data_IF_145171622295
#
_entry.id   IF_145171622295
#
_cell.length_a   1.000
_cell.length_b   1.000
_cell.length_c   1.000
_cell.angle_alpha   90.00
_cell.angle_beta   90.00
_cell.angle_gamma   90.00
#
_symmetry.space_group_name_H-M   'P 1'
#
loop_
_entity.id
_entity.type
_entity.pdbx_description
1 polymer ?
#
# COMPACT_ATOMS: atom_id res chain seq x y z
N UNK A 1 1.43 22.29 -19.22
CA UNK A 1 1.64 20.74 -18.60
C UNK A 1 3.10 21.17 -18.52
N UNK A 2 2.83 20.26 -17.05
CA UNK A 2 5.07 20.22 -16.69
C UNK A 2 5.09 19.00 -17.23
N UNK A 3 6.41 19.46 -18.36
CA UNK A 3 7.31 18.27 -19.03
C UNK A 3 8.24 17.71 -18.14
N UNK A 4 8.30 16.10 -17.77
CA UNK A 4 9.37 15.03 -17.93
C UNK A 4 10.61 15.75 -17.89
N UNK A 5 11.73 15.82 -17.05
CA UNK A 5 13.25 16.20 -17.68
C UNK A 5 13.28 15.53 -18.52
N UNK A 6 14.20 15.36 -19.58
CA UNK A 6 14.42 14.77 -20.26
C UNK A 6 15.61 13.72 -19.99
N UNK A 7 16.43 14.14 -19.37
CA UNK A 7 17.59 13.41 -18.18
C UNK A 7 17.19 13.78 -16.78
N UNK A 8 16.41 12.71 -16.28
CA UNK A 8 16.21 12.85 -14.70
C UNK A 8 17.29 12.05 -13.88
N UNK A 9 17.44 12.63 -13.00
CA UNK A 9 18.70 11.91 -12.27
C UNK A 9 17.88 11.00 -11.39
N UNK A 10 18.17 10.17 -11.60
CA UNK A 10 17.99 9.07 -11.27
C UNK A 10 18.67 8.42 -9.56
N UNK A 11 18.56 8.79 -8.33
CA UNK A 11 19.32 8.22 -6.98
C UNK A 11 18.49 6.28 -6.70
N UNK A 12 19.47 5.47 -7.11
CA UNK A 12 19.28 3.94 -6.67
C UNK A 12 19.29 3.79 -5.27
N UNK A 13 18.88 2.76 -5.00
CA UNK A 13 19.18 2.03 -3.75
C UNK A 13 20.04 1.85 -3.25
N UNK A 14 21.11 1.67 -3.87
CA UNK A 14 22.95 1.45 -3.43
C UNK A 14 23.37 2.96 -2.99
N UNK A 15 22.72 3.95 -3.76
CA UNK A 15 23.69 5.41 -3.33
C UNK A 15 22.48 5.54 -2.32
N UNK A 16 21.19 5.91 -2.31
CA UNK A 16 20.22 6.15 -1.07
C UNK A 16 21.33 5.26 0.07
N UNK A 17 21.84 4.30 0.23
CA UNK A 17 22.05 3.24 1.77
C UNK A 17 23.29 4.15 2.26
N UNK A 18 24.23 4.18 1.03
CA UNK A 18 25.73 4.67 1.27
C UNK A 18 25.39 6.21 1.83
N UNK A 19 24.51 7.18 1.80
CA UNK A 19 24.44 8.18 2.19
C UNK A 19 23.55 8.44 3.09
N UNK A 20 23.14 7.50 3.69
CA UNK A 20 22.47 7.61 4.94
C UNK A 20 20.71 8.09 4.51
N UNK A 21 20.26 8.14 3.66
CA UNK A 21 18.88 8.34 2.93
C UNK A 21 17.89 8.53 4.41
N UNK A 22 17.16 9.79 4.68
CA UNK A 22 16.09 9.45 5.48
C UNK A 22 15.01 9.87 4.52
N UNK A 23 13.69 9.24 4.34
CA UNK A 23 12.54 9.40 3.55
C UNK A 23 11.59 9.20 4.46
N UNK A 24 10.63 10.43 4.69
CA UNK A 24 9.63 10.55 5.31
C UNK A 24 8.54 10.51 4.68
N UNK A 25 7.84 9.61 4.35
CA UNK A 25 7.02 9.57 3.04
C UNK A 25 5.62 10.32 3.53
N UNK A 26 5.41 10.37 5.20
CA UNK A 26 4.25 10.42 5.92
C UNK A 26 4.04 12.26 5.57
N UNK A 27 5.24 13.14 5.81
CA UNK A 27 5.88 14.07 5.97
C UNK A 27 6.20 15.13 4.94
N UNK A 28 6.27 14.13 3.47
CA UNK A 28 7.09 14.81 2.13
C UNK A 28 8.44 15.30 1.98
N UNK A 29 9.27 14.78 2.97
CA UNK A 29 10.64 14.57 3.31
C UNK A 29 11.37 14.21 3.11
N UNK A 30 12.17 14.38 2.24
CA UNK A 30 13.99 13.88 2.14
C UNK A 30 14.93 14.56 2.54
N UNK A 31 16.03 13.68 3.14
CA UNK A 31 17.13 14.04 4.07
C UNK A 31 18.25 13.28 3.19
N UNK A 32 19.13 13.58 2.74
CA UNK A 32 20.69 12.88 2.33
C UNK A 32 21.71 13.24 3.31
N UNK A 33 22.51 13.11 4.16
CA UNK A 33 23.14 12.50 4.93
C UNK A 33 24.69 12.31 4.48
N UNK A 34 25.46 13.33 3.42
CA UNK A 34 27.02 12.83 2.64
C UNK A 34 27.68 13.27 3.35
N UNK A 35 27.61 12.54 4.61
CA UNK A 35 29.04 12.56 5.29
C UNK A 35 28.45 13.02 6.94
N UNK A 36 29.37 13.51 7.79
CA UNK A 36 28.81 14.01 9.16
C UNK A 36 28.43 15.15 8.94
N UNK A 37 28.22 16.15 8.46
CA UNK A 37 27.98 17.15 8.40
C UNK A 37 27.56 18.13 6.89
N UNK A 38 27.33 17.28 6.35
CA UNK A 38 26.26 17.45 4.69
C UNK A 38 25.20 16.71 4.89
N UNK A 39 24.39 17.45 5.13
CA UNK A 39 22.66 17.00 4.94
C UNK A 39 22.24 17.85 4.12
N UNK A 40 21.57 17.30 3.00
CA UNK A 40 20.36 17.84 2.04
C UNK A 40 19.57 17.86 2.52
N UNK A 41 18.58 18.64 2.79
CA UNK A 41 17.34 18.50 2.50
C UNK A 41 15.97 19.07 1.54
N UNK A 42 15.59 18.02 1.47
CA UNK A 42 14.48 18.29 0.09
C UNK A 42 12.50 17.99 1.04
N UNK A 43 12.13 19.43 0.85
CA UNK A 43 10.76 19.16 1.15
C UNK A 43 9.88 19.23 -0.13
N UNK A 44 9.46 17.84 -0.05
CA UNK A 44 8.76 17.57 -1.49
C UNK A 44 7.21 17.74 -1.15
N UNK A 45 6.68 17.63 -0.06
CA UNK A 45 5.28 17.77 0.49
C UNK A 45 4.31 19.24 -0.66
N UNK A 46 3.28 18.64 -0.96
CA UNK A 46 2.91 19.39 -2.13
C UNK A 46 3.59 19.72 -3.44
N UNK A 47 4.84 19.69 -4.05
CA UNK A 47 5.79 19.59 -4.85
C UNK A 47 5.58 18.19 -5.59
N UNK A 48 5.13 17.33 -5.34
CA UNK A 48 5.10 16.01 -5.57
C UNK A 48 4.13 16.08 -6.69
N UNK A 49 4.69 15.97 -8.53
CA UNK A 49 3.58 15.60 -9.20
C UNK A 49 3.60 14.02 -8.92
N UNK A 50 2.34 13.82 -9.64
CA UNK A 50 1.73 12.22 -10.42
C UNK A 50 2.56 11.45 -10.87
N UNK A 51 3.26 9.97 -10.37
CA UNK A 51 4.37 9.65 -10.47
C UNK A 51 4.14 8.59 -12.29
N UNK A 52 4.85 8.81 -12.86
CA UNK A 52 5.03 8.78 -13.97
C UNK A 52 6.44 7.67 -14.16
N UNK A 53 6.21 6.66 -15.34
CA UNK A 53 7.02 5.83 -15.99
C UNK A 53 6.78 6.05 -17.52
N UNK A 54 8.02 6.19 -18.05
CA UNK A 54 8.25 7.06 -18.95
C UNK A 54 6.85 7.82 -19.86
N UNK A 55 6.90 8.89 -19.43
CA UNK A 55 5.59 9.81 -19.19
C UNK A 55 4.08 9.27 -18.98
N UNK A 56 4.06 8.39 -18.64
CA UNK A 56 2.69 7.79 -18.62
C UNK A 56 2.49 7.81 -16.97
N UNK A 57 1.43 8.20 -16.90
CA UNK A 57 0.81 8.06 -15.13
C UNK A 57 0.34 7.13 -14.71
N UNK A 58 0.82 6.77 -13.29
CA UNK A 58 -0.10 5.23 -12.99
C UNK A 58 -0.52 5.75 -10.97
N UNK A 59 -1.41 4.74 -10.49
CA UNK A 59 -2.14 5.16 -9.89
C UNK A 59 -1.97 4.27 -8.61
N UNK A 60 -1.06 4.15 -7.60
CA UNK A 60 -1.10 3.62 -6.40
C UNK A 60 -2.86 3.44 -5.74
N UNK A 61 -3.54 2.25 -6.03
CA UNK A 61 -4.73 1.91 -5.15
C UNK A 61 -4.53 1.42 -3.89
N UNK A 62 -5.02 2.62 -3.06
CA UNK A 62 -5.29 2.27 -1.71
C UNK A 62 -6.08 1.74 -1.43
N UNK A 63 -5.48 0.28 -1.31
CA UNK A 63 -6.29 -0.62 -0.67
C UNK A 63 -7.03 -0.58 0.53
N UNK A 64 -8.73 -0.45 0.36
CA UNK A 64 -9.23 0.22 1.75
C UNK A 64 -8.89 -0.58 2.59
N UNK A 65 -8.88 -0.11 3.70
CA UNK A 65 -9.38 -1.35 4.99
C UNK A 65 -10.02 -2.16 4.50
N UNK A 66 -9.91 -3.16 4.78
CA UNK A 66 -11.31 -4.51 4.59
C UNK A 66 -12.44 -3.93 5.52
N UNK A 67 -13.36 -2.77 4.90
CA UNK A 67 -14.29 -2.59 5.91
C UNK A 67 -15.54 -4.12 6.19
N UNK A 68 -15.26 -4.29 8.14
CA UNK A 68 -15.80 -5.20 8.50
C UNK A 68 -17.35 -5.02 8.02
N UNK A 69 -17.85 -5.41 6.79
CA UNK A 69 -19.42 -5.01 6.38
C UNK A 69 -19.69 -6.96 6.79
N UNK A 70 -20.00 -6.97 7.83
CA UNK A 70 -21.44 -8.36 7.95
C UNK A 70 -20.80 -9.76 7.73
N UNK A 71 -20.39 -10.08 8.60
CA UNK A 71 -20.52 -11.64 8.44
C UNK A 71 -22.31 -11.76 8.92
N UNK A 72 -22.57 -11.91 8.09
CA UNK A 72 -24.40 -12.60 7.85
C UNK A 72 -24.07 -13.89 8.50
N UNK A 73 -24.49 -13.81 10.12
CA UNK A 73 -24.71 -14.97 10.67
C UNK A 73 -25.76 -16.08 10.07
N UNK A 74 -25.85 -16.92 9.06
CA UNK A 74 -26.55 -17.45 7.99
C UNK A 74 -27.09 -18.78 9.91
N UNK A 75 -28.49 -18.42 9.78
CA UNK A 75 -29.40 -18.82 10.44
C UNK A 75 -28.92 -20.71 11.02
N UNK A 76 -28.81 -20.71 12.45
CA UNK A 76 -29.10 -22.41 12.32
C UNK A 76 -29.97 -23.05 11.68
N UNK A 77 -29.14 -23.96 10.99
CA UNK A 77 -30.37 -24.97 10.19
C UNK A 77 -31.03 -25.54 11.00
N UNK A 78 -32.56 -25.73 10.60
CA UNK A 78 -33.54 -26.57 11.58
C UNK A 78 -32.83 -28.09 11.38
N UNK A 79 -32.12 -28.88 12.71
CA UNK A 79 -32.10 -30.01 12.30
C UNK A 79 -33.21 -30.55 13.22
N UNK A 80 -34.09 -30.80 12.32
CA UNK A 80 -35.36 -31.70 13.05
C UNK A 80 -34.75 -33.34 13.02
N UNK A 81 -34.88 -33.69 13.96
CA UNK A 81 -34.82 -34.75 14.89
C UNK A 81 -35.95 -35.98 14.78
N UNK A 82 -35.98 -36.45 13.28
CA UNK A 82 -37.06 -37.30 13.06
C UNK A 82 -36.31 -38.73 13.23
N UNK A 83 -36.18 -39.22 14.70
CA UNK A 83 -35.76 -40.24 14.77
C UNK A 83 -37.16 -41.18 15.31
N UNK A 84 -37.05 -42.31 14.80
CA UNK A 84 -38.16 -43.57 15.04
C UNK A 84 -39.02 -44.25 14.21
N UNK A 85 -39.57 -45.40 14.33
CA UNK A 85 -39.02 -46.46 14.23
C UNK A 85 -39.16 -47.39 13.42
N UNK A 86 -38.18 -48.90 13.20
CA UNK A 86 -38.26 -49.83 13.01
C UNK A 86 -39.68 -50.50 13.05
N UNK A 87 -40.18 -50.89 11.91
CA UNK A 87 -41.35 -52.36 12.03
C UNK A 87 -41.09 -53.11 11.39
N UNK A 88 -41.36 -54.60 11.87
CA UNK A 88 -40.77 -55.44 11.28
C UNK A 88 -42.30 -56.63 10.62
N UNK A 89 -41.73 -57.42 9.68
CA UNK A 89 -42.04 -58.38 9.48
C UNK A 89 -43.38 -58.44 8.60
N UNK A 90 -43.73 -59.93 8.16
CA UNK A 90 -43.08 -61.15 7.42
C UNK A 90 -42.66 -61.28 6.22
#
# INVERSE_FOLDING_TARGET
MSEEPQDPLILRRPFLATTGAIINVKEGTIDLCLGKENIFHFAIKGKMRKPTVFGQAFYIEEMGTPADEHLEELPPGDDEEGASPSTLSP
#
